data_IF_962151286647
#
_entry.id   IF_962151286647
#
_cell.length_a   1.000
_cell.length_b   1.000
_cell.length_c   1.000
_cell.angle_alpha   90.00
_cell.angle_beta   90.00
_cell.angle_gamma   90.00
#
_symmetry.space_group_name_H-M   'P 1'
#
loop_
_entity.id
_entity.type
_entity.pdbx_description
1 polymer ?
#
# COMPACT_ATOMS: atom_id res chain seq x y z
N UNK A 1 4.33 3.66 18.84
CA UNK A 1 5.03 4.09 18.29
C UNK A 1 4.70 4.22 16.85
N UNK A 2 4.00 5.18 16.74
CA UNK A 2 3.17 5.97 15.55
C UNK A 2 4.40 6.19 14.13
N UNK A 3 5.15 5.58 13.27
CA UNK A 3 6.13 5.59 11.97
C UNK A 3 5.10 7.29 11.69
N UNK A 4 5.41 8.07 11.78
CA UNK A 4 4.70 9.18 10.74
C UNK A 4 6.05 9.07 9.86
N UNK A 5 5.60 10.04 8.58
CA UNK A 5 6.59 10.23 7.85
C UNK A 5 7.13 9.73 7.04
N UNK A 6 6.93 8.95 5.55
CA UNK A 6 7.19 9.25 4.01
C UNK A 6 6.13 8.23 3.43
N UNK A 7 4.79 9.38 2.75
CA UNK A 7 3.86 8.35 2.09
C UNK A 7 3.82 8.01 1.20
N UNK A 8 4.94 6.58 1.31
CA UNK A 8 4.78 5.83 -0.14
C UNK A 8 3.62 4.97 -0.49
N UNK A 9 3.95 5.19 -1.83
CA UNK A 9 2.40 4.47 -3.11
C UNK A 9 1.56 3.34 -1.71
N UNK A 10 2.62 2.60 -1.82
CA UNK A 10 2.13 1.39 -0.99
C UNK A 10 1.39 1.25 0.46
N UNK A 11 2.18 2.33 1.26
CA UNK A 11 1.58 2.89 2.15
C UNK A 11 0.09 3.25 2.07
N UNK A 12 -0.01 3.71 1.25
CA UNK A 12 -1.27 4.49 0.65
C UNK A 12 -2.63 3.80 0.40
N UNK A 13 -1.66 2.42 -0.38
CA UNK A 13 -2.80 1.58 -0.72
C UNK A 13 -3.00 0.03 0.32
N UNK A 14 -2.27 0.79 1.20
CA UNK A 14 -2.63 -0.53 2.84
C UNK A 14 -3.84 0.40 3.88
N UNK A 15 -3.27 1.58 4.02
CA UNK A 15 -4.14 2.97 4.61
C UNK A 15 -5.71 2.59 4.38
N UNK A 16 -6.17 2.95 2.52
CA UNK A 16 -6.92 3.06 1.88
C UNK A 16 -8.26 1.87 2.46
N UNK A 17 -7.96 0.60 2.81
CA UNK A 17 -8.37 -0.27 3.12
C UNK A 17 -8.86 -0.06 4.52
N UNK A 18 -10.67 0.68 5.00
CA UNK A 18 -11.60 0.77 5.67
C UNK A 18 -11.36 -0.56 7.09
N UNK A 19 -11.25 -1.85 6.31
CA UNK A 19 -11.45 -3.26 6.62
C UNK A 19 -10.15 -3.85 7.13
N UNK A 20 -9.68 -3.88 8.52
CA UNK A 20 -8.33 -4.27 9.08
C UNK A 20 -7.96 -5.77 8.29
N UNK A 21 -8.67 -6.66 8.19
CA UNK A 21 -8.57 -7.62 7.47
C UNK A 21 -7.98 -7.54 5.93
N UNK A 22 -8.75 -6.39 5.14
CA UNK A 22 -8.23 -6.14 4.11
C UNK A 22 -6.99 -5.36 3.82
N UNK A 23 -6.79 -4.86 4.70
CA UNK A 23 -5.53 -3.88 5.24
C UNK A 23 -4.13 -4.75 5.62
N UNK A 24 -4.38 -6.09 6.26
CA UNK A 24 -3.07 -7.05 6.48
C UNK A 24 -3.15 -7.67 4.95
N UNK A 25 -4.49 -7.80 3.90
CA UNK A 25 -4.20 -8.70 2.94
C UNK A 25 -3.19 -8.01 2.19
N UNK A 26 -3.71 -6.76 1.79
CA UNK A 26 -2.84 -5.50 0.80
C UNK A 26 -1.47 -5.20 1.55
N UNK A 27 -1.16 -5.34 2.64
CA UNK A 27 0.43 -5.36 3.25
C UNK A 27 1.00 -6.51 2.72
N UNK A 28 0.37 -8.23 2.46
CA UNK A 28 1.33 -9.23 2.36
C UNK A 28 1.26 -8.89 0.97
N UNK A 29 0.00 -8.72 0.09
CA UNK A 29 0.36 -8.64 -1.32
C UNK A 29 1.21 -7.42 -1.98
N UNK A 30 1.54 -6.38 -1.16
CA UNK A 30 3.07 -5.73 -1.27
C UNK A 30 3.89 -6.42 -1.46
N UNK A 31 4.22 -6.66 -0.16
CA UNK A 31 5.53 -7.51 -0.05
C UNK A 31 5.62 -8.45 -1.11
N UNK A 32 4.90 -9.39 -1.72
CA UNK A 32 5.07 -10.50 -2.98
C UNK A 32 5.34 -9.63 -4.01
N UNK A 33 4.59 -8.47 -4.04
CA UNK A 33 4.73 -7.74 -5.74
C UNK A 33 6.21 -6.94 -5.21
N UNK A 34 6.12 -6.77 -4.25
CA UNK A 34 7.78 -5.83 -3.75
C UNK A 34 9.09 -6.62 -4.45
N UNK A 35 8.87 -7.80 -3.95
CA UNK A 35 10.08 -9.16 -3.87
C UNK A 35 9.95 -9.87 -5.52
N UNK A 36 8.58 -9.66 -6.08
CA UNK A 36 8.48 -9.78 -7.67
C UNK A 36 9.16 -8.84 -8.66
N UNK A 37 9.75 -8.12 -8.36
CA UNK A 37 10.09 -6.34 -8.85
C UNK A 37 9.18 -5.29 -9.05
N UNK A 38 7.63 -5.25 -8.21
CA UNK A 38 6.57 -4.26 -9.12
C UNK A 38 7.47 -3.41 -8.16
N UNK A 39 7.87 -2.10 -8.22
CA UNK A 39 7.93 -1.40 -7.68
C UNK A 39 6.96 -0.25 -7.14
N UNK A 40 5.67 -0.21 -8.12
CA UNK A 40 4.49 0.57 -8.33
C UNK A 40 3.33 -0.39 -7.68
N UNK A 41 2.91 -0.12 -6.76
CA UNK A 41 1.26 -0.67 -6.84
C UNK A 41 0.09 0.17 -7.25
N UNK A 42 -0.19 -0.13 -8.50
CA UNK A 42 -1.34 -0.02 -9.51
C UNK A 42 -1.55 1.76 -8.70
N UNK A 43 -1.72 2.07 -10.51
CA UNK A 43 -2.90 3.68 -10.43
C UNK A 43 -4.22 3.35 -9.88
N UNK A 44 -4.51 2.88 -8.90
CA UNK A 44 -6.11 2.78 -8.46
C UNK A 44 -6.37 4.19 -8.65
N UNK A 45 -7.38 4.60 -8.94
CA UNK A 45 -8.72 5.87 -9.68
C UNK A 45 -8.51 6.50 -8.32
N UNK A 46 -8.07 6.63 -7.35
CA UNK A 46 -8.09 6.91 -5.64
C UNK A 46 -6.71 7.57 -5.37
N UNK A 47 -5.40 7.49 -5.62
CA UNK A 47 -4.00 7.56 -5.48
C UNK A 47 -3.83 8.97 -5.34
N UNK A 48 -3.26 9.71 -4.30
CA UNK A 48 -2.88 11.19 -4.44
C UNK A 48 -1.25 11.06 -5.29
N UNK A 49 -1.13 10.15 -5.43
CA UNK A 49 0.49 10.18 -6.29
C UNK A 49 -0.02 10.17 -8.09
N UNK A 50 -1.05 9.98 -8.52
CA UNK A 50 -1.29 10.49 -9.82
C UNK A 50 -0.82 11.45 -10.01
#
# INVERSE_FOLDING_TARGET
MPIQAILNEWICWGTSAKKDETRKRRIAVGLDKMRKGMRRPCCWPGCPHR
#
